data_IF_160947858129
#
_entry.id   IF_160947858129
#
_cell.length_a   1.000
_cell.length_b   1.000
_cell.length_c   1.000
_cell.angle_alpha   90.00
_cell.angle_beta   90.00
_cell.angle_gamma   90.00
#
_symmetry.space_group_name_H-M   'P 1'
#
loop_
_entity.id
_entity.type
_entity.pdbx_description
1 polymer ?
#
# COMPACT_ATOMS: atom_id res chain seq x y z
N UNK A 1 -8.17 -16.03 -15.19
CA UNK A 1 -7.04 -15.69 -14.50
C UNK A 1 -6.12 -16.57 -13.81
N UNK A 2 -6.76 -17.43 -13.55
CA UNK A 2 -6.09 -19.24 -13.13
C UNK A 2 -5.03 -19.73 -14.02
N UNK A 3 -5.89 -19.92 -15.29
CA UNK A 3 -5.97 -20.47 -16.29
C UNK A 3 -4.26 -19.73 -17.11
N UNK A 4 -4.91 -18.85 -17.12
CA UNK A 4 -3.14 -17.85 -17.60
C UNK A 4 -2.20 -17.82 -16.71
N UNK A 5 -2.21 -17.99 -15.59
CA UNK A 5 -1.26 -18.34 -14.25
C UNK A 5 -0.65 -19.76 -14.77
N UNK A 6 -1.68 -20.47 -14.35
CA UNK A 6 -1.12 -22.29 -14.68
C UNK A 6 -0.40 -22.17 -16.08
N UNK A 7 -0.84 -21.54 -17.30
CA UNK A 7 0.15 -21.44 -18.76
C UNK A 7 0.90 -20.73 -18.70
N UNK A 8 1.91 -20.11 -17.63
CA UNK A 8 2.87 -19.23 -17.21
C UNK A 8 2.87 -18.01 -17.77
N UNK A 9 1.71 -17.21 -18.60
CA UNK A 9 1.48 -16.39 -19.31
C UNK A 9 1.61 -15.30 -18.19
N UNK A 10 1.21 -15.21 -17.25
CA UNK A 10 1.31 -14.30 -16.02
C UNK A 10 1.79 -14.86 -14.68
N UNK A 11 2.90 -14.11 -13.83
CA UNK A 11 3.91 -14.80 -12.86
C UNK A 11 2.75 -14.58 -11.49
N UNK A 12 2.05 -13.63 -11.40
CA UNK A 12 1.19 -13.92 -10.21
C UNK A 12 -0.56 -13.29 -10.67
N UNK A 13 -1.77 -13.77 -9.44
CA UNK A 13 -2.86 -12.92 -9.82
C UNK A 13 -3.30 -12.05 -8.53
N UNK A 14 -3.87 -11.11 -8.29
CA UNK A 14 -3.95 -10.12 -7.18
C UNK A 14 -5.55 -9.46 -7.79
N UNK A 15 -6.15 -8.70 -6.83
CA UNK A 15 -7.33 -8.43 -6.30
C UNK A 15 -7.29 -6.91 -6.63
N UNK A 16 -8.46 -5.41 -6.68
CA UNK A 16 -8.10 -4.47 -5.86
C UNK A 16 -9.51 -4.00 -5.67
N UNK A 17 -9.45 -3.51 -4.15
CA UNK A 17 -10.48 -3.21 -3.90
C UNK A 17 -11.76 -4.27 -2.93
N UNK A 18 -10.81 -5.46 -2.90
CA UNK A 18 -11.79 -6.33 -1.82
C UNK A 18 -11.55 -6.16 -0.43
N UNK A 19 -12.83 -5.58 0.60
CA UNK A 19 -13.14 -5.85 1.96
C UNK A 19 -13.35 -7.74 1.96
N UNK A 20 -12.88 -7.63 3.23
CA UNK A 20 -12.56 -9.02 4.43
C UNK A 20 -13.15 -10.40 4.04
N UNK A 21 -14.97 -9.79 3.24
CA UNK A 21 -15.79 -10.83 3.34
C UNK A 21 -15.94 -11.23 1.90
N UNK A 22 -15.58 -10.79 0.71
CA UNK A 22 -15.60 -10.35 -0.73
C UNK A 22 -14.35 -11.17 -0.99
N UNK A 23 -13.10 -11.28 -0.09
CA UNK A 23 -11.85 -11.94 -0.50
C UNK A 23 -11.86 -13.04 0.50
N UNK A 24 -12.85 -13.25 1.84
CA UNK A 24 -12.70 -14.62 2.26
C UNK A 24 -13.22 -15.47 1.01
N UNK A 25 -14.60 -15.19 0.60
CA UNK A 25 -15.84 -15.80 -0.92
C UNK A 25 -14.57 -15.92 -1.53
N UNK A 26 -13.77 -15.39 -2.25
CA UNK A 26 -13.05 -15.76 -3.46
C UNK A 26 -11.88 -16.49 -3.03
N UNK A 27 -11.15 -16.13 -1.97
CA UNK A 27 -10.22 -17.52 -1.28
C UNK A 27 -10.94 -18.96 -1.36
N UNK A 28 -12.18 -18.74 -0.92
CA UNK A 28 -12.75 -20.26 -0.36
C UNK A 28 -12.90 -21.00 -1.86
N UNK A 29 -13.32 -20.35 -2.92
CA UNK A 29 -14.00 -20.44 -4.25
C UNK A 29 -12.90 -20.98 -5.30
N UNK A 30 -11.54 -20.42 -5.02
CA UNK A 30 -10.85 -20.44 -6.09
C UNK A 30 -9.69 -20.96 -5.50
N UNK A 31 -8.89 -21.94 -6.69
CA UNK A 31 -7.48 -22.65 -6.68
C UNK A 31 -6.23 -21.78 -6.17
N UNK A 32 -6.32 -20.98 -6.85
CA UNK A 32 -4.73 -19.68 -6.28
C UNK A 32 -5.29 -18.73 -5.64
N UNK A 33 -4.95 -18.84 -3.98
CA UNK A 33 -4.55 -17.23 -3.41
C UNK A 33 -4.32 -16.08 -4.05
N UNK A 34 -5.09 -14.87 -3.87
CA UNK A 34 -4.75 -13.56 -4.70
C UNK A 34 -3.11 -13.75 -4.16
N UNK A 35 -2.14 -12.79 -4.82
CA UNK A 35 -1.02 -12.69 -4.16
C UNK A 35 -1.02 -11.16 -3.89
N UNK A 36 -1.75 -10.49 -4.28
CA UNK A 36 -1.94 -9.05 -3.31
C UNK A 36 -3.92 -8.62 -3.75
N UNK A 37 -3.80 -7.52 -2.60
CA UNK A 37 -5.28 -6.84 -2.49
C UNK A 37 -4.82 -5.68 -2.53
N UNK A 38 -5.06 -4.60 -3.40
CA UNK A 38 -4.94 -3.24 -3.54
C UNK A 38 -5.91 -2.72 -2.84
N UNK A 39 -5.63 -1.97 -1.98
CA UNK A 39 -6.53 -1.04 -1.53
C UNK A 39 -6.33 0.43 -1.01
N UNK A 40 -7.39 1.16 -0.73
CA UNK A 40 -6.78 2.39 -0.86
C UNK A 40 -6.33 2.92 1.31
N UNK A 41 -5.00 3.27 1.71
CA UNK A 41 -5.06 2.65 2.85
C UNK A 41 -3.53 4.49 2.54
N UNK A 42 -3.84 4.81 3.71
CA UNK A 42 -3.10 6.00 3.87
C UNK A 42 -3.51 6.75 5.63
N UNK A 43 -2.69 7.58 6.19
CA UNK A 43 -2.99 8.07 7.35
C UNK A 43 -4.13 8.27 7.99
N UNK A 44 -4.97 8.86 7.10
CA UNK A 44 -6.35 9.05 7.68
C UNK A 44 -7.57 8.06 7.22
N UNK A 45 -6.80 6.58 6.47
CA UNK A 45 -7.62 5.55 6.11
C UNK A 45 -6.81 4.31 5.98
N UNK A 46 -6.64 4.04 7.96
CA UNK A 46 -5.69 3.19 8.11
C UNK A 46 -5.44 1.35 7.56
N UNK A 47 -6.89 0.99 7.28
CA UNK A 47 -6.97 -0.13 7.28
C UNK A 47 -6.38 -1.16 7.53
N UNK A 48 -6.25 -1.13 9.40
CA UNK A 48 -5.36 -1.98 10.12
C UNK A 48 -5.90 -3.15 10.43
N UNK A 49 -7.07 -3.24 10.62
CA UNK A 49 -7.68 -4.89 10.68
C UNK A 49 -7.69 -5.54 9.02
N UNK A 50 -8.15 -4.66 8.11
CA UNK A 50 -8.10 -5.29 6.53
C UNK A 50 -6.68 -5.96 5.98
N UNK A 51 -5.57 -5.19 6.88
CA UNK A 51 -4.27 -5.49 6.31
C UNK A 51 -3.71 -6.60 7.29
N UNK A 52 -4.31 -6.54 8.71
CA UNK A 52 -3.95 -7.76 9.44
C UNK A 52 -4.67 -8.85 8.61
N UNK A 53 -5.85 -8.94 8.33
CA UNK A 53 -6.59 -10.17 7.62
C UNK A 53 -6.38 -10.33 6.39
N UNK A 54 -5.45 -10.05 5.76
CA UNK A 54 -5.07 -9.60 4.56
C UNK A 54 -3.60 -10.85 4.64
N UNK A 55 -2.71 -10.21 5.47
CA UNK A 55 -1.57 -10.57 6.16
C UNK A 55 -1.99 -12.51 6.35
N UNK A 56 -2.76 -12.90 7.33
CA UNK A 56 -3.42 -14.02 7.88
C UNK A 56 -3.98 -14.71 6.58
N UNK A 57 -4.61 -13.97 5.84
CA UNK A 57 -5.25 -15.27 4.80
C UNK A 57 -4.10 -15.46 3.40
N UNK A 58 -2.76 -14.83 3.60
CA UNK A 58 -1.33 -15.16 2.65
C UNK A 58 -1.66 -14.10 1.81
N UNK A 59 -2.45 -12.89 1.29
CA UNK A 59 -2.77 -11.42 0.92
C UNK A 59 -1.49 -10.28 1.25
N UNK A 60 -0.73 -10.06 0.17
CA UNK A 60 -0.08 -9.08 0.64
C UNK A 60 -0.90 -7.86 0.56
N UNK A 61 -0.80 -7.22 1.53
CA UNK A 61 -1.35 -5.38 0.98
C UNK A 61 -0.49 -4.76 0.24
N UNK A 62 -1.30 -3.76 -0.11
CA UNK A 62 -0.92 -3.07 -1.15
C UNK A 62 -1.79 -1.62 -1.66
N UNK A 63 -1.02 -0.21 -0.89
CA UNK A 63 -1.47 0.64 -0.68
C UNK A 63 -1.78 1.57 -1.90
N UNK A 64 -3.04 1.58 -2.41
CA UNK A 64 -3.33 2.65 -3.58
C UNK A 64 -3.71 4.11 -2.67
N UNK A 65 -3.52 5.17 -3.10
CA UNK A 65 -3.61 6.68 -3.07
C UNK A 65 -2.68 6.95 -1.11
N UNK A 66 -1.52 6.37 -1.72
CA UNK A 66 -0.89 6.32 -0.12
C UNK A 66 -0.67 7.76 0.52
N UNK A 67 -1.17 8.78 -0.44
CA UNK A 67 -1.08 10.49 -0.10
C UNK A 67 -2.51 10.71 0.06
N UNK A 68 -3.79 9.79 0.52
CA UNK A 68 -4.80 10.39 0.38
C UNK A 68 -5.11 11.32 -0.94
N UNK A 69 -5.01 11.70 -2.30
CA UNK A 69 -4.73 11.96 -3.27
C UNK A 69 -4.29 13.80 -3.28
N UNK A 70 -3.81 13.89 -2.05
CA UNK A 70 -3.65 15.14 -1.46
C UNK A 70 -4.32 15.67 -0.94
N UNK A 71 -5.18 15.35 -0.49
CA UNK A 71 -6.54 16.01 0.54
C UNK A 71 -6.38 15.73 1.55
N UNK A 72 -7.20 16.54 2.44
CA UNK A 72 -6.73 16.69 4.03
C UNK A 72 -5.48 17.29 4.34
N UNK A 73 -5.12 18.48 3.50
CA UNK A 73 -3.84 19.19 3.97
C UNK A 73 -2.67 17.66 4.46
N UNK A 74 -2.51 16.89 3.98
CA UNK A 74 -1.68 15.53 4.30
C UNK A 74 -0.44 16.06 4.18
N UNK A 75 0.44 16.61 3.32
CA UNK A 75 2.01 17.44 3.16
C UNK A 75 2.13 17.89 4.38
N UNK A 76 1.02 19.12 5.05
CA UNK A 76 1.20 19.70 5.58
C UNK A 76 0.88 19.68 7.29
N UNK A 77 0.07 18.04 7.63
CA UNK A 77 -0.31 17.85 8.82
C UNK A 77 0.28 18.24 10.01
N UNK A 78 -0.19 18.47 11.48
CA UNK A 78 0.07 19.10 11.84
C UNK A 78 1.46 17.92 12.81
N UNK A 79 0.86 16.85 13.34
CA UNK A 79 1.22 15.38 13.34
C UNK A 79 2.46 15.34 12.52
N UNK A 80 2.43 14.88 10.87
CA UNK A 80 3.16 14.59 10.24
C UNK A 80 4.46 15.41 9.85
N UNK A 81 3.99 16.87 10.12
CA UNK A 81 5.36 18.28 10.01
C UNK A 81 6.76 17.61 10.60
N UNK A 82 6.73 17.09 12.01
CA UNK A 82 7.17 17.28 13.18
C UNK A 82 8.30 15.97 13.66
N UNK A 83 7.64 15.14 12.70
CA UNK A 83 7.92 14.01 12.55
C UNK A 83 8.90 13.95 11.27
N UNK A 84 8.29 15.03 10.17
CA UNK A 84 9.56 14.56 8.43
C UNK A 84 10.58 15.68 9.47
N UNK A 85 10.53 16.82 9.99
CA UNK A 85 11.63 17.29 10.70
C UNK A 85 12.61 16.88 11.14
N UNK A 86 12.09 16.03 12.18
CA UNK A 86 12.88 15.31 13.30
C UNK A 86 13.96 14.14 12.42
N UNK A 87 13.67 13.76 10.92
CA UNK A 87 13.94 12.72 10.30
C UNK A 87 15.08 13.41 9.43
N UNK A 88 14.22 14.84 9.18
CA UNK A 88 15.22 15.62 7.93
C UNK A 88 14.85 15.11 6.71
N UNK A 89 13.47 14.45 6.45
CA UNK A 89 12.78 13.77 5.03
C UNK A 89 11.39 14.96 5.03
N UNK A 90 11.07 15.01 3.82
CA UNK A 90 9.20 15.04 3.68
C UNK A 90 8.19 14.60 4.32
N UNK A 91 7.15 14.94 4.31
CA UNK A 91 5.60 14.29 4.85
C UNK A 91 5.71 13.17 4.06
N UNK A 92 5.76 13.28 2.50
CA UNK A 92 5.65 12.19 1.90
C UNK A 92 6.49 11.09 2.03
N UNK A 93 7.84 11.53 1.79
CA UNK A 93 9.04 9.70 2.32
C UNK A 93 8.40 9.56 4.14
N UNK A 94 7.83 10.70 4.80
CA UNK A 94 7.42 9.77 6.09
C UNK A 94 6.43 9.23 5.90
N UNK A 95 5.14 9.34 5.35
CA UNK A 95 3.83 8.44 5.18
C UNK A 95 4.84 7.23 3.95
N UNK A 96 5.19 7.38 3.07
CA UNK A 96 5.64 6.22 3.09
C UNK A 96 6.48 5.28 3.64
N UNK A 97 7.42 5.75 4.33
CA UNK A 97 7.96 4.73 5.39
C UNK A 97 7.14 4.26 6.27
N UNK A 98 6.22 5.35 6.68
CA UNK A 98 4.92 4.76 7.58
C UNK A 98 4.36 3.51 7.25
N UNK A 99 3.87 3.42 5.77
CA UNK A 99 3.01 2.21 5.27
C UNK A 99 4.38 1.39 4.79
N UNK A 100 5.57 1.20 4.76
CA UNK A 100 6.52 0.09 4.74
C UNK A 100 6.86 -0.44 5.64
N UNK A 101 6.75 0.55 7.11
CA UNK A 101 6.96 -0.30 8.49
C UNK A 101 5.73 -1.05 8.92
N UNK A 102 4.95 -1.09 8.33
CA UNK A 102 3.52 -1.88 8.33
C UNK A 102 3.45 -2.92 7.57
N UNK A 103 4.63 -3.30 6.63
CA UNK A 103 4.45 -4.65 5.92
C UNK A 103 3.28 -4.31 4.27
N UNK A 104 2.97 -3.00 4.30
CA UNK A 104 2.44 -2.83 3.17
C UNK A 104 3.23 -2.14 1.79
N UNK A 105 3.15 -2.90 0.84
CA UNK A 105 3.46 -2.21 -0.60
C UNK A 105 3.21 -0.99 -0.96
N UNK A 106 3.72 0.21 -1.52
CA UNK A 106 3.35 1.83 -1.66
C UNK A 106 3.56 1.63 -3.43
N UNK A 107 2.62 2.30 -3.68
CA UNK A 107 2.48 2.36 -5.31
C UNK A 107 2.02 4.37 -5.46
N UNK A 108 3.16 4.87 -4.96
CA UNK A 108 2.74 6.34 -4.92
C UNK A 108 2.96 6.91 -6.44
N UNK A 109 1.73 7.33 -6.99
CA UNK A 109 2.08 8.18 -8.16
C UNK A 109 2.27 9.31 -8.30
N UNK A 110 3.20 9.56 -9.11
CA UNK A 110 3.76 10.73 -9.51
C UNK A 110 4.17 10.79 -11.42
N UNK A 111 4.60 12.07 -11.82
CA UNK A 111 4.94 11.91 -13.13
C UNK A 111 6.37 13.13 -13.38
N UNK A 112 6.50 13.88 -12.16
CA UNK A 112 7.83 14.66 -11.73
C UNK A 112 9.06 14.14 -11.44
N UNK A 113 9.92 13.71 -12.15
CA UNK A 113 11.25 12.82 -11.54
C UNK A 113 11.76 13.43 -10.53
N UNK A 114 11.57 14.20 -10.12
CA UNK A 114 12.39 14.74 -8.33
C UNK A 114 11.39 14.40 -7.27
N UNK A 115 9.88 14.21 -7.30
CA UNK A 115 9.49 13.66 -6.62
C UNK A 115 9.21 11.87 -6.86
N UNK A 116 9.52 11.46 -8.00
CA UNK A 116 9.56 10.27 -7.99
C UNK A 116 11.32 9.57 -7.19
N UNK A 117 12.52 10.65 -7.17
CA UNK A 117 13.30 10.29 -6.77
C UNK A 117 13.36 10.59 -4.80
N UNK A 118 11.95 11.32 -4.77
CA UNK A 118 11.71 11.92 -3.42
C UNK A 118 11.16 10.40 -2.60
N UNK A 119 10.11 9.94 -3.75
CA UNK A 119 9.34 8.74 -2.93
C UNK A 119 10.36 7.49 -2.93
N UNK A 120 11.08 7.58 -3.32
CA UNK A 120 12.00 6.26 -3.58
C UNK A 120 13.37 6.67 -2.26
N UNK A 121 13.39 7.57 -1.95
CA UNK A 121 14.51 7.61 -0.97
C UNK A 121 13.95 7.58 0.51
N UNK A 122 13.18 6.48 0.80
CA UNK A 122 12.79 6.15 2.00
C UNK A 122 13.00 5.16 2.64
N UNK A 123 14.46 4.71 1.86
CA UNK A 123 14.65 3.20 2.96
C UNK A 123 15.73 3.56 3.87
N UNK A 124 16.33 4.95 3.90
CA UNK A 124 17.60 5.42 4.58
C UNK A 124 17.27 5.76 6.19
N UNK A 125 16.13 5.82 6.49
CA UNK A 125 15.94 6.24 7.96
C UNK A 125 14.75 5.32 8.84
N UNK A 126 14.96 5.18 10.18
CA UNK A 126 13.53 4.81 10.96
C UNK A 126 13.14 6.01 12.04
#
# INVERSE_FOLDING_TARGET
>A
MEELYEEGLIRAIGVSNFAPDRLTDLITFSRIVPAVNQVETHPFHQQINNAEFMKASGVQPESWAPFAEGKNQIFTHPVLLPIARAHNKSVAQVVLRWLIQRGIVVIPKSVKPERMRENFDVFNFL
#
